data_IF_543459750378
#
_entry.id   IF_543459750378
#
_cell.length_a   1.000
_cell.length_b   1.000
_cell.length_c   1.000
_cell.angle_alpha   90.00
_cell.angle_beta   90.00
_cell.angle_gamma   90.00
#
_symmetry.space_group_name_H-M   'P 1'
#
loop_
_entity.id
_entity.type
_entity.pdbx_description
1 polymer ?
#
# COMPACT_ATOMS: atom_id res chain seq x y z
N UNK A 1 12.60 -14.47 0.16
CA UNK A 1 13.00 -13.19 -0.38
C UNK A 1 12.13 -12.95 -1.64
N UNK A 2 11.24 -12.49 -1.17
CA UNK A 2 10.16 -12.19 -1.97
C UNK A 2 9.36 -11.05 -2.64
N UNK A 3 9.75 -9.99 -2.24
CA UNK A 3 9.45 -8.63 -2.51
C UNK A 3 10.15 -8.11 -4.12
N UNK A 4 9.17 -8.03 -5.10
CA UNK A 4 9.45 -7.00 -5.90
C UNK A 4 8.98 -6.24 -6.19
N UNK A 5 9.14 -5.08 -7.24
CA UNK A 5 8.76 -3.78 -7.80
C UNK A 5 9.35 -3.91 -9.65
N UNK A 6 8.22 -3.75 -10.08
CA UNK A 6 8.78 -3.45 -11.38
C UNK A 6 9.27 -1.70 -12.16
N UNK A 7 10.29 -2.49 -12.94
CA UNK A 7 10.49 -0.69 -13.32
C UNK A 7 10.58 -0.28 -14.81
N UNK A 8 8.98 -0.68 -15.47
CA UNK A 8 8.65 -0.45 -16.81
C UNK A 8 8.27 1.03 -16.91
N UNK A 9 8.25 1.37 -15.56
CA UNK A 9 8.06 3.27 -16.17
C UNK A 9 9.00 3.87 -15.43
N UNK A 10 10.58 4.26 -15.36
CA UNK A 10 11.57 4.93 -14.48
C UNK A 10 11.05 5.80 -13.37
N UNK A 11 10.34 7.08 -13.80
CA UNK A 11 9.58 7.96 -13.21
C UNK A 11 8.79 7.84 -12.27
N UNK A 12 7.64 6.74 -12.39
CA UNK A 12 6.71 5.78 -11.28
C UNK A 12 7.46 4.70 -10.13
N UNK A 13 8.41 4.63 -10.73
CA UNK A 13 8.95 3.05 -10.37
C UNK A 13 9.95 4.32 -9.13
N UNK A 14 10.31 5.13 -8.95
CA UNK A 14 11.06 6.01 -8.36
C UNK A 14 10.11 6.55 -6.72
N UNK A 15 8.73 6.81 -7.26
CA UNK A 15 8.08 7.48 -6.31
C UNK A 15 7.46 6.07 -5.35
N UNK A 16 7.46 4.75 -6.43
CA UNK A 16 7.02 3.13 -5.22
C UNK A 16 8.04 3.07 -4.28
N UNK A 17 9.08 3.31 -4.78
CA UNK A 17 11.02 3.18 -3.85
C UNK A 17 10.48 4.27 -2.61
N UNK A 18 9.94 5.38 -3.31
CA UNK A 18 9.98 6.66 -2.22
C UNK A 18 9.10 5.78 -0.99
N UNK A 19 7.94 5.70 -1.41
CA UNK A 19 6.94 5.32 -0.65
C UNK A 19 7.47 3.90 0.35
N UNK A 20 8.40 3.25 0.39
CA UNK A 20 8.78 2.18 0.63
C UNK A 20 9.47 2.59 1.63
N UNK A 21 10.84 3.36 0.92
CA UNK A 21 11.60 4.09 2.11
C UNK A 21 10.87 4.83 3.10
N UNK A 22 9.72 5.65 2.93
CA UNK A 22 8.56 6.17 4.11
C UNK A 22 8.42 4.98 4.51
N UNK A 23 7.95 4.30 4.57
CA UNK A 23 7.41 2.72 5.26
C UNK A 23 8.30 2.35 6.47
N UNK A 24 9.99 2.19 5.70
CA UNK A 24 10.78 1.82 6.36
C UNK A 24 11.10 2.70 7.68
N UNK A 25 10.66 3.67 7.92
CA UNK A 25 11.06 5.03 8.47
C UNK A 25 12.69 5.83 7.80
N UNK A 26 12.71 5.74 6.62
CA UNK A 26 13.90 5.54 5.89
C UNK A 26 15.58 4.46 6.81
N UNK A 27 14.82 3.53 6.82
CA UNK A 27 16.39 2.62 7.19
C UNK A 27 16.98 2.23 6.38
N UNK A 28 18.22 2.66 6.90
CA UNK A 28 19.44 2.29 5.68
C UNK A 28 19.39 0.91 5.63
N UNK A 29 18.90 0.23 6.07
CA UNK A 29 18.84 -1.39 6.29
C UNK A 29 17.90 -1.46 4.95
N UNK A 30 16.65 -0.97 4.54
CA UNK A 30 16.51 -0.86 3.30
C UNK A 30 16.99 -1.06 1.86
N UNK A 31 16.89 -1.60 0.92
CA UNK A 31 17.60 -2.41 -0.46
C UNK A 31 17.18 -2.65 -1.15
N UNK A 32 17.41 -2.06 -2.32
CA UNK A 32 17.23 -2.61 -4.12
C UNK A 32 18.51 -3.03 -4.86
N UNK A 33 17.52 -4.13 -5.56
CA UNK A 33 19.04 -4.73 -6.54
C UNK A 33 17.67 -4.86 -7.94
N UNK A 34 18.28 -4.86 -8.83
CA UNK A 34 17.69 -4.26 -10.17
C UNK A 34 18.35 -5.85 -10.58
N UNK A 35 17.03 -6.73 -11.13
CA UNK A 35 17.10 -7.94 -11.97
C UNK A 35 16.10 -7.85 -13.20
N UNK A 36 16.58 -7.35 -14.48
CA UNK A 36 15.93 -7.61 -14.98
C UNK A 36 15.43 -6.27 -15.29
N UNK A 37 14.12 -6.68 -15.38
CA UNK A 37 12.90 -5.72 -15.46
C UNK A 37 12.46 -5.37 -14.14
N UNK A 38 12.64 -5.56 -13.00
CA UNK A 38 12.20 -5.96 -11.85
C UNK A 38 13.28 -5.25 -11.09
N UNK A 39 13.34 -4.87 -9.53
CA UNK A 39 14.16 -4.45 -8.76
C UNK A 39 13.39 -5.97 -7.26
N UNK A 40 14.41 -6.48 -7.00
CA UNK A 40 14.46 -7.22 -5.54
C UNK A 40 14.37 -6.35 -4.17
N UNK A 41 14.09 -6.46 -3.68
CA UNK A 41 13.84 -5.62 -2.21
C UNK A 41 14.52 -6.47 -1.26
N UNK A 42 15.48 -6.04 -0.48
CA UNK A 42 16.13 -6.93 0.85
C UNK A 42 15.60 -5.72 1.93
N UNK A 43 15.63 -6.76 3.27
CA UNK A 43 15.57 -5.72 4.19
C UNK A 43 16.43 -5.88 5.60
N UNK A 44 16.83 -5.45 5.75
CA UNK A 44 17.55 -5.98 7.42
C UNK A 44 17.97 -4.83 8.06
N UNK A 45 17.05 -4.62 9.01
CA UNK A 45 16.70 -3.06 9.72
C UNK A 45 17.81 -2.53 10.87
N UNK A 46 17.82 -1.55 10.58
CA UNK A 46 19.48 -0.85 11.41
C UNK A 46 18.77 0.46 12.31
N UNK A 47 17.41 0.68 12.18
CA UNK A 47 16.86 1.64 13.29
C UNK A 47 15.84 0.59 14.04
N UNK A 48 15.31 1.14 15.46
CA UNK A 48 14.18 0.44 16.41
C UNK A 48 13.04 0.08 15.47
N UNK A 49 12.44 -1.12 15.88
CA UNK A 49 11.32 -1.54 14.98
C UNK A 49 10.03 -0.73 15.10
N UNK A 50 9.59 -0.61 14.53
CA UNK A 50 7.82 0.08 14.98
C UNK A 50 6.84 -0.99 14.18
N UNK A 51 5.31 -1.11 14.15
CA UNK A 51 4.62 -2.29 13.59
C UNK A 51 4.73 -2.01 11.63
N UNK A 52 4.71 -0.89 11.27
CA UNK A 52 5.41 -0.83 9.88
C UNK A 52 6.46 -1.64 9.72
N UNK A 53 7.85 -1.38 9.84
CA UNK A 53 9.53 -2.02 9.73
C UNK A 53 9.25 -3.34 10.21
N UNK A 54 8.34 -3.45 11.10
CA UNK A 54 8.03 -5.07 11.49
C UNK A 54 7.36 -5.91 10.16
N UNK A 55 6.32 -5.09 9.90
CA UNK A 55 6.17 -5.58 8.99
C UNK A 55 6.26 -5.99 7.59
N UNK A 56 7.01 -4.85 6.85
CA UNK A 56 8.02 -4.80 6.05
C UNK A 56 8.72 -5.80 5.57
N UNK A 57 9.53 -6.31 7.02
CA UNK A 57 10.79 -7.20 7.02
C UNK A 57 9.76 -8.49 7.09
N UNK A 58 9.17 -8.66 8.13
CA UNK A 58 7.97 -9.97 7.45
C UNK A 58 7.70 -10.39 6.40
N UNK A 59 7.20 -9.47 5.18
CA UNK A 59 6.78 -9.50 4.19
C UNK A 59 8.62 -9.71 3.29
N UNK A 60 9.24 -9.12 3.11
CA UNK A 60 10.63 -9.39 2.91
C UNK A 60 11.74 -10.64 2.98
N UNK A 61 11.32 -11.31 4.22
CA UNK A 61 11.77 -12.84 4.69
C UNK A 61 10.70 -13.49 4.33
N UNK A 62 9.67 -13.13 3.98
CA UNK A 62 8.48 -14.12 3.24
C UNK A 62 9.24 -15.19 2.29
N UNK A 63 8.56 -16.73 2.36
CA UNK A 63 8.95 -17.19 0.84
C UNK A 63 7.46 -17.03 0.13
N UNK A 64 6.97 -16.13 0.27
CA UNK A 64 5.75 -15.80 -0.51
C UNK A 64 5.97 -14.96 -1.58
N UNK A 65 5.57 -14.64 -3.09
CA UNK A 65 6.37 -13.89 -3.54
C UNK A 65 5.29 -12.50 -3.72
N UNK A 66 5.60 -11.28 -3.52
CA UNK A 66 4.90 -10.35 -3.42
C UNK A 66 5.91 -9.11 -4.86
N UNK A 67 4.30 -8.89 -6.06
CA UNK A 67 4.96 -8.14 -7.16
C UNK A 67 4.27 -6.58 -6.97
N UNK A 68 4.79 -5.52 -6.94
CA UNK A 68 4.54 -4.15 -6.78
C UNK A 68 4.78 -3.65 -7.74
N UNK A 69 3.62 -3.31 -8.93
CA UNK A 69 3.40 -2.45 -10.01
C UNK A 69 2.82 -1.13 -9.68
N UNK A 70 3.21 -0.41 -10.53
CA UNK A 70 3.71 1.00 -10.23
C UNK A 70 3.00 1.06 -11.53
N UNK A 71 1.64 1.97 -11.60
CA UNK A 71 0.82 2.58 -12.69
C UNK A 71 0.41 3.84 -12.57
N UNK A 72 -0.40 4.01 -14.41
CA UNK A 72 -0.82 5.70 -14.34
C UNK A 72 -2.02 5.64 -14.00
N UNK A 73 -2.76 6.87 -14.17
CA UNK A 73 -4.31 7.41 -14.06
C UNK A 73 -4.82 6.54 -15.04
N UNK A 74 -5.90 5.61 -14.87
CA UNK A 74 -6.47 4.99 -15.89
C UNK A 74 -5.94 3.54 -16.27
N UNK A 75 -4.79 3.62 -15.72
CA UNK A 75 -4.58 2.13 -15.81
C UNK A 75 -5.87 0.79 -15.94
N UNK A 76 -5.87 0.08 -16.80
CA UNK A 76 -7.00 -0.93 -17.07
C UNK A 76 -5.95 -1.98 -16.46
N UNK A 77 -6.51 -2.99 -15.48
CA UNK A 77 -6.15 -4.03 -14.64
C UNK A 77 -6.21 -5.22 -16.05
N UNK A 78 -5.97 -6.01 -15.92
CA UNK A 78 -5.72 -7.51 -16.59
C UNK A 78 -7.29 -8.09 -16.64
N UNK A 79 -7.61 -7.88 -15.95
CA UNK A 79 -9.55 -7.60 -16.52
C UNK A 79 -10.45 -7.18 -17.08
N UNK A 80 -9.78 -5.97 -17.18
CA UNK A 80 -10.44 -4.98 -17.74
C UNK A 80 -11.51 -3.88 -16.52
N UNK A 81 -11.08 -3.85 -16.04
CA UNK A 81 -10.98 -2.84 -14.36
C UNK A 81 -10.16 -1.76 -14.34
N UNK A 82 -11.04 -0.78 -14.01
CA UNK A 82 -9.95 1.08 -14.53
C UNK A 82 -9.69 1.30 -12.66
N UNK A 83 -8.31 1.07 -12.45
CA UNK A 83 -7.88 1.35 -11.41
C UNK A 83 -8.54 3.21 -11.27
N UNK A 84 -9.78 3.30 -10.53
CA UNK A 84 -10.62 3.82 -9.84
C UNK A 84 -10.09 4.28 -8.02
N UNK A 85 -9.74 3.34 -7.62
CA UNK A 85 -8.75 3.88 -6.30
C UNK A 85 -6.83 3.54 -5.81
N UNK A 86 -6.65 4.22 -5.33
CA UNK A 86 -5.44 4.19 -4.91
C UNK A 86 -4.18 2.96 -4.99
N UNK A 87 -5.22 1.94 -5.01
CA UNK A 87 -4.08 0.71 -4.99
C UNK A 87 -5.25 -0.48 -5.06
N UNK A 88 -4.27 -1.83 -5.81
CA UNK A 88 -5.58 -3.14 -5.73
C UNK A 88 -4.52 -4.35 -5.30
N UNK A 89 -4.84 -5.31 -4.66
CA UNK A 89 -4.19 -6.00 -3.98
C UNK A 89 -4.66 -7.72 -5.34
N UNK A 90 -3.90 -8.46 -5.75
CA UNK A 90 -4.88 -9.58 -5.79
C UNK A 90 -3.63 -10.76 -5.75
N UNK A 91 -4.88 -11.98 -6.08
CA UNK A 91 -3.96 -13.04 -6.30
C UNK A 91 -4.45 -14.12 -7.04
N UNK A 92 -3.60 -14.68 -8.04
CA UNK A 92 -3.95 -14.89 -9.26
C UNK A 92 -4.00 -16.59 -9.25
N UNK A 93 -3.95 -16.98 -7.82
CA UNK A 93 -4.20 -18.25 -7.32
C UNK A 93 -4.07 -18.39 -5.61
N UNK A 94 -4.21 -19.04 -4.88
CA UNK A 94 -3.89 -19.00 -3.42
C UNK A 94 -2.47 -19.46 -3.25
N UNK A 95 -2.01 -19.92 -4.17
CA UNK A 95 -0.48 -20.09 -4.01
C UNK A 95 0.81 -19.59 -5.11
N UNK A 96 0.22 -18.07 -6.23
CA UNK A 96 0.96 -17.69 -6.79
C UNK A 96 1.17 -16.46 -6.28
N UNK A 97 1.92 -15.35 -6.58
CA UNK A 97 2.31 -14.51 -6.29
C UNK A 97 1.48 -13.30 -6.14
N UNK A 98 1.04 -12.66 -4.84
CA UNK A 98 0.54 -11.65 -4.51
C UNK A 98 0.69 -10.48 -5.76
N UNK A 99 -0.13 -9.92 -6.27
CA UNK A 99 0.40 -8.77 -7.09
C UNK A 99 -0.21 -7.83 -6.50
N UNK A 100 0.59 -6.45 -6.22
CA UNK A 100 0.02 -5.34 -6.30
C UNK A 100 0.36 -4.06 -7.41
N UNK A 101 -1.07 -3.52 -7.42
CA UNK A 101 -0.95 -1.88 -8.73
C UNK A 101 -1.23 -1.54 -7.83
N UNK A 102 -0.27 -0.18 -7.96
CA UNK A 102 -1.21 1.27 -7.23
C UNK A 102 -0.68 2.55 -8.01
N UNK A 103 -1.36 3.17 -8.04
CA UNK A 103 -1.77 4.27 -8.77
C UNK A 103 -1.00 5.81 -7.87
N UNK A 104 0.18 6.04 -8.41
CA UNK A 104 1.72 6.73 -7.64
C UNK A 104 1.30 8.04 -7.86
N UNK A 105 0.03 8.23 -8.46
CA UNK A 105 -0.64 9.40 -8.50
C UNK A 105 -1.44 10.14 -7.96
N UNK A 106 -2.00 8.82 -7.12
CA UNK A 106 -3.40 9.02 -6.16
C UNK A 106 -4.56 9.50 -6.55
N UNK A 107 -5.13 8.10 -7.37
CA UNK A 107 -6.32 8.60 -7.91
C UNK A 107 -6.28 8.97 -9.05
N UNK A 108 -5.10 9.14 -10.23
CA UNK A 108 -5.02 9.89 -11.35
C UNK A 108 -5.24 11.34 -10.91
N UNK A 109 -4.00 11.42 -9.88
CA UNK A 109 -4.05 12.71 -9.61
C UNK A 109 -4.75 13.97 -8.75
N UNK A 110 -6.06 13.04 -8.59
CA UNK A 110 -7.79 13.58 -8.00
C UNK A 110 -6.48 13.99 -6.45
N UNK A 111 -5.98 12.90 -5.63
CA UNK A 111 -6.20 12.76 -4.08
C UNK A 111 -6.74 11.81 -3.88
N UNK A 112 -6.36 10.36 -3.28
CA UNK A 112 -6.94 9.44 -2.42
C UNK A 112 -7.28 10.08 -1.22
N UNK A 113 -8.67 10.01 -0.88
CA UNK A 113 -9.22 10.37 0.07
C UNK A 113 -10.00 9.41 1.41
N UNK A 114 -9.97 9.37 2.49
CA UNK A 114 -10.57 8.37 3.43
C UNK A 114 -11.46 8.98 4.66
N UNK A 115 -12.09 8.93 5.31
CA UNK A 115 -12.95 8.89 6.40
C UNK A 115 -11.95 8.64 7.66
N UNK A 116 -11.83 10.10 8.54
CA UNK A 116 -11.74 9.72 9.97
C UNK A 116 -12.91 9.28 10.86
N UNK A 117 -13.01 9.10 11.96
CA UNK A 117 -13.62 8.79 13.15
C UNK A 117 -15.08 9.86 13.55
N UNK A 118 -14.63 10.79 12.92
CA UNK A 118 -15.80 12.02 13.04
C UNK A 118 -16.02 11.89 11.78
N UNK A 119 -16.14 11.09 10.30
CA UNK A 119 -16.74 12.00 9.35
C UNK A 119 -15.81 12.67 8.32
N UNK A 120 -14.77 13.53 8.87
CA UNK A 120 -14.15 14.51 8.09
C UNK A 120 -13.17 13.53 6.98
N UNK A 121 -13.15 14.27 5.86
CA UNK A 121 -12.16 13.51 4.94
C UNK A 121 -11.08 14.20 5.26
N UNK A 122 -9.77 12.78 4.95
CA UNK A 122 -8.31 12.50 5.33
C UNK A 122 -7.39 12.53 4.40
N UNK A 123 -6.47 13.26 4.19
CA UNK A 123 -5.33 12.26 2.86
C UNK A 123 -5.06 11.00 3.20
N UNK A 124 -5.09 10.49 2.30
CA UNK A 124 -3.95 9.09 2.49
C UNK A 124 -2.47 9.37 1.32
N UNK A 125 -1.75 9.63 1.81
CA UNK A 125 -0.80 9.59 1.03
C UNK A 125 -0.34 7.85 0.54
N UNK A 126 0.61 8.58 -0.70
CA UNK A 126 1.37 6.95 -1.16
C UNK A 126 1.75 5.99 -0.17
N UNK A 127 2.17 6.45 0.44
CA UNK A 127 3.20 5.40 1.52
C UNK A 127 2.00 4.70 2.40
N UNK A 128 0.88 5.40 2.81
CA UNK A 128 -0.52 4.82 3.29
C UNK A 128 -0.82 3.85 2.68
N UNK A 129 -1.53 4.40 1.58
CA UNK A 129 -1.79 3.60 0.29
C UNK A 129 -1.21 2.34 0.12
N UNK A 130 0.23 2.12 0.17
CA UNK A 130 1.07 1.18 -0.49
C UNK A 130 1.05 -0.01 0.91
N UNK A 131 1.18 1.05 2.23
CA UNK A 131 1.10 -0.02 3.39
C UNK A 131 0.02 -0.53 3.38
N UNK A 132 -1.36 -0.10 2.83
CA UNK A 132 -2.55 -0.71 3.03
C UNK A 132 -2.62 -2.15 2.37
N UNK A 133 -2.30 -1.53 1.07
CA UNK A 133 -2.06 -2.59 -0.34
C UNK A 133 -1.13 -3.76 0.74
N UNK A 134 0.08 -3.79 0.81
CA UNK A 134 0.81 -4.80 1.42
C UNK A 134 0.27 -5.29 2.40
N UNK A 135 -0.26 -4.53 3.76
CA UNK A 135 -1.27 -5.62 4.91
C UNK A 135 -2.06 -6.12 4.19
N UNK A 136 -3.08 -5.49 2.95
CA UNK A 136 -3.75 -7.12 2.05
C UNK A 136 -2.82 -8.51 1.70
N UNK A 137 -1.79 -8.23 1.21
CA UNK A 137 -0.67 -9.35 1.14
C UNK A 137 -0.42 -10.14 2.01
N UNK A 138 -0.16 -8.87 3.05
CA UNK A 138 0.52 -9.63 4.28
C UNK A 138 -0.31 -10.94 4.55
N UNK A 139 -1.53 -10.06 5.22
CA UNK A 139 -2.86 -11.06 5.87
C UNK A 139 -2.77 -12.29 4.80
N UNK A 140 -2.75 -12.47 2.94
CA UNK A 140 -3.34 -12.87 2.43
C UNK A 140 -1.89 -14.12 2.29
N UNK A 141 -0.70 -14.06 1.93
CA UNK A 141 0.27 -14.91 1.61
C UNK A 141 1.62 -15.31 2.60
N UNK A 142 1.59 -14.40 3.33
CA UNK A 142 2.10 -14.62 4.56
C UNK A 142 2.14 -14.65 5.98
N UNK A 143 0.85 -14.38 6.58
CA UNK A 143 0.23 -14.79 8.00
C UNK A 143 -0.55 -15.65 7.27
N UNK A 144 -1.42 -15.96 6.41
CA UNK A 144 -2.55 -16.63 5.79
C UNK A 144 -3.74 -16.63 6.89
N UNK A 145 -3.98 -15.26 7.29
CA UNK A 145 -4.90 -15.72 8.35
C UNK A 145 -6.26 -14.43 7.82
N UNK A 146 -5.94 -14.26 6.58
CA UNK A 146 -6.79 -13.65 5.51
C UNK A 146 -7.93 -14.39 5.66
N UNK A 147 -9.36 -13.95 5.84
CA UNK A 147 -10.90 -14.90 5.44
C UNK A 147 -10.80 -14.76 3.58
N UNK A 148 -10.90 -13.20 2.66
CA UNK A 148 -10.78 -13.14 1.74
C UNK A 148 -10.43 -14.09 0.58
N UNK A 149 -9.07 -14.75 1.10
CA UNK A 149 -8.98 -16.53 0.09
C UNK A 149 -9.28 -17.40 0.13
N UNK A 150 -10.44 -17.35 1.29
CA UNK A 150 -11.63 -18.79 1.29
C UNK A 150 -12.76 -18.42 0.43
N UNK A 151 -12.75 -18.23 -0.91
CA UNK A 151 -13.59 -18.01 -1.79
C UNK A 151 -14.52 -19.76 -1.52
N UNK A 152 -15.87 -19.09 -1.00
CA UNK A 152 -16.99 -19.67 -0.87
C UNK A 152 -17.88 -20.29 -2.09
N UNK A 153 -17.66 -19.37 -2.75
CA UNK A 153 -18.76 -19.20 -3.73
C UNK A 153 -20.13 -18.97 -3.73
N UNK A 154 -20.20 -18.87 -2.13
CA UNK A 154 -21.61 -17.79 -2.05
C UNK A 154 -20.95 -16.15 -1.58
N UNK A 155 -22.18 -15.14 -2.52
CA UNK A 155 -22.01 -13.66 -2.71
C UNK A 155 -22.29 -13.27 -1.12
N UNK A 156 -22.69 -13.75 -0.38
CA UNK A 156 -23.23 -12.77 1.21
C UNK A 156 -21.69 -13.69 1.97
N UNK A 157 -21.15 -14.78 2.08
CA UNK A 157 -20.40 -15.27 2.67
C UNK A 157 -18.86 -14.30 1.99
N UNK A 158 -18.66 -14.30 0.98
CA UNK A 158 -17.62 -13.60 0.19
C UNK A 158 -17.23 -12.00 0.53
N UNK A 159 -18.51 -11.81 0.59
CA UNK A 159 -18.86 -10.41 1.21
C UNK A 159 -18.54 -9.71 2.42
N UNK A 160 -18.75 -10.96 3.51
CA UNK A 160 -18.48 -10.68 4.68
C UNK A 160 -17.41 -11.04 4.83
N UNK A 161 -16.43 -12.42 4.30
CA UNK A 161 -14.99 -11.93 4.27
C UNK A 161 -14.49 -10.50 3.84
N UNK A 162 -14.44 -10.13 2.68
CA UNK A 162 -14.00 -8.41 2.20
C UNK A 162 -14.34 -8.26 3.10
N UNK A 163 -15.46 -7.84 3.83
CA UNK A 163 -15.78 -6.67 4.72
C UNK A 163 -14.88 -7.05 6.06
N UNK A 164 -14.52 -8.68 6.95
CA UNK A 164 -13.38 -8.86 7.80
C UNK A 164 -12.22 -8.67 7.34
N UNK A 165 -11.40 -8.58 6.20
CA UNK A 165 -10.17 -8.47 5.54
C UNK A 165 -9.47 -7.22 5.63
N UNK A 166 -10.61 -6.12 4.98
CA UNK A 166 -10.80 -4.52 5.26
C UNK A 166 -10.55 -4.27 6.93
N UNK A 167 -11.18 -4.76 7.59
CA UNK A 167 -11.12 -4.21 9.14
C UNK A 167 -9.77 -4.46 9.27
N UNK A 168 -9.24 -5.47 9.12
CA UNK A 168 -7.84 -5.83 9.72
C UNK A 168 -6.52 -5.14 9.46
N UNK A 169 -6.78 -4.87 7.78
CA UNK A 169 -5.51 -4.13 7.02
C UNK A 169 -6.34 -2.16 7.22
N UNK A 170 -7.10 -1.87 7.83
CA UNK A 170 -7.34 -0.78 8.38
C UNK A 170 -6.47 -0.97 9.54
N UNK A 171 -6.96 -1.57 10.45
CA UNK A 171 -6.35 -1.83 11.94
C UNK A 171 -4.60 -1.36 11.27
N UNK A 172 -3.98 -2.28 10.50
CA UNK A 172 -2.39 -1.65 10.60
C UNK A 172 -2.21 -1.15 9.63
N UNK A 173 -3.20 -0.28 8.49
CA UNK A 173 -3.02 1.13 8.19
C UNK A 173 -2.46 2.16 9.56
N UNK A 174 -3.60 2.11 10.26
CA UNK A 174 -3.87 3.08 11.20
C UNK A 174 -2.82 2.61 12.41
N UNK A 175 -2.29 1.35 12.81
CA UNK A 175 -0.71 1.84 13.81
C UNK A 175 0.60 2.35 12.67
N UNK A 176 0.32 2.58 10.97
CA UNK A 176 0.99 3.16 10.44
C UNK A 176 0.98 5.00 10.44
N UNK A 177 0.08 4.76 10.31
CA UNK A 177 -0.71 6.80 10.54
C UNK A 177 -0.09 7.25 11.97
N UNK A 178 -0.61 6.31 12.85
CA UNK A 178 0.11 6.61 14.42
C UNK A 178 1.54 6.73 14.15
N UNK A 179 2.16 6.41 13.27
CA UNK A 179 3.88 6.35 13.34
C UNK A 179 3.82 7.87 13.00
N UNK A 180 3.07 7.70 12.00
CA UNK A 180 3.68 9.40 11.15
C UNK A 180 3.09 10.12 11.52
N UNK A 181 1.79 10.30 12.64
CA UNK A 181 1.19 11.22 13.63
C UNK A 181 -0.01 11.90 12.20
N UNK A 182 -0.41 11.15 11.84
CA UNK A 182 -1.74 11.37 11.08
C UNK A 182 -3.29 11.19 11.55
N UNK A 183 -3.88 11.71 11.08
CA UNK A 183 -4.99 11.42 11.62
C UNK A 183 -5.74 9.78 10.89
N UNK A 184 -6.61 8.71 11.83
CA UNK A 184 -6.88 7.87 11.93
C UNK A 184 -8.06 7.24 10.99
N UNK A 185 -7.86 6.73 9.91
CA UNK A 185 -9.14 6.14 9.37
C UNK A 185 -9.96 5.58 10.02
N UNK A 186 -11.46 5.86 9.98
CA UNK A 186 -12.48 5.01 10.47
C UNK A 186 -12.43 3.62 10.61
N UNK A 187 -12.40 2.77 11.81
CA UNK A 187 -12.33 1.44 11.35
C UNK A 187 -13.50 0.72 10.97
N UNK A 188 -14.79 1.54 10.54
CA UNK A 188 -16.28 1.22 10.16
C UNK A 188 -16.20 1.21 8.20
N UNK A 189 -16.99 0.17 8.08
CA UNK A 189 -17.60 -0.02 6.73
C UNK A 189 -18.42 0.66 6.53
N UNK A 190 -18.08 1.94 6.33
CA UNK A 190 -19.30 2.96 5.72
C UNK A 190 -19.48 2.34 4.50
N UNK A 191 -20.94 1.98 4.05
CA UNK A 191 -21.01 1.92 2.30
C UNK A 191 -22.17 2.95 2.22
N UNK A 192 -21.70 3.60 1.53
CA UNK A 192 -22.02 5.40 1.51
C UNK A 192 -22.70 4.80 0.25
N UNK A 193 -23.67 4.40 0.25
CA UNK A 193 -24.86 4.13 -1.30
C UNK A 193 -24.31 2.86 -2.10
N UNK A 194 -24.87 1.75 -1.72
CA UNK A 194 -24.76 0.81 -2.59
C UNK A 194 -23.70 0.22 -3.38
N UNK A 195 -23.73 -1.18 -2.97
CA UNK A 195 -22.57 -2.39 -3.30
C UNK A 195 -20.68 -2.10 -3.23
N UNK A 196 -20.71 -0.53 -2.85
CA UNK A 196 -19.38 -0.61 -2.51
C UNK A 196 -18.68 -0.93 -1.16
N UNK A 197 -18.19 -1.88 -0.48
CA UNK A 197 -17.19 -1.76 0.41
C UNK A 197 -16.27 -1.54 0.70
N UNK A 198 -15.88 -0.18 0.11
CA UNK A 198 -15.08 0.54 -0.56
C UNK A 198 -16.09 1.99 -0.68
N UNK A 199 -15.41 2.69 1.09
CA UNK A 199 -16.43 3.77 1.05
C UNK A 199 -16.04 4.83 -0.28
N UNK A 200 -17.12 5.58 -1.12
CA UNK A 200 -16.78 6.17 -2.08
C UNK A 200 -15.36 6.79 -2.11
N UNK A 201 -14.45 5.95 -3.14
CA UNK A 201 -13.06 6.98 -3.27
C UNK A 201 -13.83 8.56 -3.94
N UNK A 202 -14.14 9.23 -2.81
CA UNK A 202 -14.86 10.34 -3.37
C UNK A 202 -13.21 11.77 -3.66
N UNK A 203 -13.05 11.47 -4.84
CA UNK A 203 -12.45 12.26 -6.01
C UNK A 203 -12.89 13.94 -5.32
N UNK A 204 -12.09 14.15 -4.61
CA UNK A 204 -11.88 15.66 -4.30
C UNK A 204 -11.62 16.64 -4.66
N UNK A 205 -11.42 18.00 -4.69
CA UNK A 205 -10.83 18.73 -5.48
C UNK A 205 -9.49 18.74 -5.24
N UNK A 206 -8.53 18.90 -6.23
CA UNK A 206 -6.94 18.55 -6.39
C UNK A 206 -6.08 19.52 -5.39
N UNK A 207 -6.62 19.89 -4.30
CA UNK A 207 -5.67 20.62 -3.25
C UNK A 207 -6.50 20.35 -1.74
N UNK A 208 -5.91 19.51 -1.13
CA UNK A 208 -5.45 19.51 0.50
C UNK A 208 -4.54 19.72 0.88
N UNK A 209 -3.43 20.36 0.35
CA UNK A 209 -2.02 20.78 0.34
C UNK A 209 -1.70 20.90 1.59
N UNK A 210 -2.30 20.51 2.47
CA UNK A 210 -2.10 20.88 4.20
C UNK A 210 -1.83 20.18 4.75
N UNK A 211 -2.00 18.98 4.99
CA UNK A 211 -1.33 17.05 5.24
C UNK A 211 0.01 17.33 4.85
N UNK A 212 0.96 17.62 5.82
CA UNK A 212 2.74 17.67 5.73
C UNK A 212 2.99 16.03 5.10
N UNK A 213 3.00 16.28 3.55
CA UNK A 213 3.87 16.04 2.91
C UNK A 213 5.30 15.67 3.16
N UNK A 214 5.88 16.62 4.29
CA UNK A 214 6.83 17.17 4.88
C UNK A 214 7.78 16.76 5.55
N UNK A 215 6.97 15.51 6.13
CA UNK A 215 7.71 14.31 7.23
C UNK A 215 8.98 13.63 6.82
N UNK A 216 9.57 14.02 5.41
CA UNK A 216 10.57 14.06 5.10
C UNK A 216 12.09 14.15 6.48
N UNK A 217 12.28 13.20 6.95
CA UNK A 217 13.29 13.10 8.15
C UNK A 217 14.46 14.01 7.51
N UNK A 218 15.30 15.01 7.75
CA UNK A 218 16.40 14.88 7.13
C UNK A 218 17.31 14.37 6.88
N UNK A 219 17.14 12.95 7.25
CA UNK A 219 18.39 11.36 6.95
C UNK A 219 17.53 11.01 5.80
N UNK A 220 16.05 11.15 5.76
CA UNK A 220 15.49 10.84 4.94
C UNK A 220 15.91 11.23 3.70
N UNK A 221 16.32 12.38 3.08
CA UNK A 221 16.71 13.18 2.35
C UNK A 221 18.11 13.38 1.49
N UNK A 222 18.82 13.09 3.11
CA UNK A 222 20.31 13.26 2.65
C UNK A 222 20.48 11.36 2.01
N UNK A 223 19.75 10.46 2.73
CA UNK A 223 20.27 9.14 1.85
C UNK A 223 19.40 8.99 0.45
N UNK A 224 18.57 9.63 0.20
CA UNK A 224 18.14 9.85 -1.25
C UNK A 224 19.20 10.50 -1.94
N UNK A 225 19.47 11.68 -1.21
CA UNK A 225 20.63 12.83 -2.73
C UNK A 225 21.86 11.33 -2.65
N UNK A 226 22.33 10.34 -1.33
CA UNK A 226 23.55 9.72 -1.27
C UNK A 226 23.00 9.21 -2.73
N UNK A 227 21.97 7.84 -2.84
CA UNK A 227 21.38 7.00 -3.88
C UNK A 227 21.43 7.41 -4.72
N UNK A 228 21.19 8.85 -5.59
CA UNK A 228 21.05 9.88 -6.45
C UNK A 228 22.39 10.15 -7.38
N UNK A 229 23.56 9.86 -6.32
CA UNK A 229 25.06 10.71 -6.71
C UNK A 229 25.54 9.37 -6.59
N UNK A 230 25.45 8.06 -6.23
CA UNK A 230 26.16 6.65 -7.08
C UNK A 230 25.74 5.76 -7.72
#
# INVERSE_FOLDING_TARGET
>A
MALFYSLVDEGVSSALWDALLQISGCDPGLQSTAILTQAQVTYAPQKPSNPATMRLQRIVDSPASIVLHSVNPGFIDPWGGVLMYGGLTYYPDGNGPANIWIDMTQAGAQGYRELDPQGNYISAPNAVILYHELAHAFHGVVARDSPTLRNTGDPDTDNANLAADQLMVIADENQFRQVLGLPLRIPTLQAIDGDDYLGPPTVGPASLNDCNDGVWSLDCLVDKIKQLLS
#
